data_IF_188727652399
#
_entry.id   IF_188727652399
#
_cell.length_a   1.000
_cell.length_b   1.000
_cell.length_c   1.000
_cell.angle_alpha   90.00
_cell.angle_beta   90.00
_cell.angle_gamma   90.00
#
_symmetry.space_group_name_H-M   'P 1'
#
loop_
_entity.id
_entity.type
_entity.pdbx_description
1 polymer ?
#
# COMPACT_ATOMS: atom_id res chain seq x y z
N UNK A 1 -62.04 -2.48 30.85
CA UNK A 1 -61.13 -1.99 31.68
C UNK A 1 -59.66 -3.03 31.53
N UNK A 2 -59.54 -4.14 31.76
CA UNK A 2 -58.34 -5.22 31.44
C UNK A 2 -57.79 -5.07 30.04
N UNK A 3 -58.32 -5.18 28.77
CA UNK A 3 -58.04 -5.11 27.85
C UNK A 3 -57.08 -3.62 27.47
N UNK A 4 -57.53 -2.37 27.93
CA UNK A 4 -56.94 -1.06 27.32
C UNK A 4 -55.96 -1.43 28.17
N UNK A 5 -55.63 -1.87 29.55
CA UNK A 5 -54.45 -1.53 30.38
C UNK A 5 -53.61 -2.11 29.51
N UNK A 6 -53.23 -3.36 28.44
CA UNK A 6 -52.55 -4.06 28.01
C UNK A 6 -51.90 -3.68 27.03
N UNK A 7 -53.26 -2.84 25.93
CA UNK A 7 -52.66 -1.94 25.15
C UNK A 7 -51.96 -0.93 25.00
N UNK A 8 -52.38 -0.49 26.72
CA UNK A 8 -51.26 1.37 26.70
C UNK A 8 -49.87 0.42 27.17
N UNK A 9 -50.22 -0.98 27.95
CA UNK A 9 -48.49 -1.49 28.28
C UNK A 9 -47.64 -1.73 26.71
N UNK A 10 -48.45 -2.53 25.87
CA UNK A 10 -47.97 -2.95 24.95
C UNK A 10 -47.13 -1.65 24.11
N UNK A 11 -47.99 -0.63 23.88
CA UNK A 11 -47.80 0.67 23.12
C UNK A 11 -46.57 1.47 24.06
N UNK A 12 -46.33 1.84 25.22
CA UNK A 12 -45.14 1.75 25.91
C UNK A 12 -43.80 0.36 25.95
N UNK A 13 -44.52 -0.23 25.64
CA UNK A 13 -42.71 -1.24 24.93
C UNK A 13 -42.55 -1.25 23.82
N UNK A 14 -43.15 -0.96 23.03
CA UNK A 14 -43.21 -0.73 21.88
C UNK A 14 -42.11 0.97 21.77
N UNK A 15 -42.99 1.59 22.21
CA UNK A 15 -41.69 2.80 22.00
C UNK A 15 -40.68 3.05 22.56
N UNK A 16 -40.75 1.90 23.92
CA UNK A 16 -38.99 1.83 24.56
C UNK A 16 -38.18 1.60 23.59
N UNK A 17 -38.32 0.00 22.92
CA UNK A 17 -38.01 -0.84 21.97
C UNK A 17 -37.40 0.44 21.01
N UNK A 18 -38.52 0.79 20.44
CA UNK A 18 -38.17 1.85 19.08
C UNK A 18 -37.42 2.95 19.67
N UNK A 19 -36.89 3.28 20.90
CA UNK A 19 -36.22 4.25 21.23
C UNK A 19 -34.86 3.97 21.61
N UNK A 20 -34.84 2.79 22.08
CA UNK A 20 -33.56 2.05 22.42
C UNK A 20 -32.78 1.73 21.03
N UNK A 21 -33.65 1.08 20.22
CA UNK A 21 -33.10 0.82 18.27
C UNK A 21 -32.15 1.81 17.89
N UNK A 22 -33.19 3.51 17.83
CA UNK A 22 -32.62 4.96 17.85
C UNK A 22 -31.50 5.06 17.95
N UNK A 23 -31.64 5.15 19.97
CA UNK A 23 -30.19 5.21 20.24
C UNK A 23 -28.98 4.48 19.91
N UNK A 24 -29.27 3.32 20.02
CA UNK A 24 -28.24 2.49 19.78
C UNK A 24 -28.14 3.09 17.91
N UNK A 25 -28.56 3.30 17.01
CA UNK A 25 -28.37 3.21 15.94
C UNK A 25 -27.95 4.79 15.71
N UNK A 26 -27.91 5.76 16.65
CA UNK A 26 -27.80 6.88 16.60
C UNK A 26 -25.51 7.02 17.25
N UNK A 27 -25.80 6.18 18.08
CA UNK A 27 -24.50 6.26 18.90
C UNK A 27 -23.92 5.26 18.05
N UNK A 28 -24.00 4.08 17.07
CA UNK A 28 -23.05 3.51 16.23
C UNK A 28 -22.96 4.36 14.72
N UNK A 29 -23.84 4.95 14.73
CA UNK A 29 -23.17 6.35 13.34
C UNK A 29 -22.68 7.08 14.03
N UNK A 30 -22.64 7.44 15.32
CA UNK A 30 -21.64 8.62 15.90
C UNK A 30 -19.94 7.47 15.98
N UNK A 31 -20.02 7.39 16.38
CA UNK A 31 -18.78 5.94 16.48
C UNK A 31 -18.45 5.91 15.29
N UNK A 32 -19.01 5.55 14.08
CA UNK A 32 -18.51 5.46 12.88
C UNK A 32 -18.23 6.93 12.25
N UNK A 33 -19.04 8.05 12.28
CA UNK A 33 -18.63 9.07 11.77
C UNK A 33 -17.44 9.58 12.45
N UNK A 34 -17.27 9.67 13.86
CA UNK A 34 -16.20 9.84 14.40
C UNK A 34 -14.58 9.35 13.79
N UNK A 35 -14.75 7.78 14.05
CA UNK A 35 -13.79 7.09 13.50
C UNK A 35 -13.03 7.04 12.16
N UNK A 36 -14.56 7.62 10.77
CA UNK A 36 -13.99 7.37 9.79
C UNK A 36 -14.32 8.88 9.30
N UNK A 37 -15.11 9.24 9.47
CA UNK A 37 -15.70 10.87 8.93
C UNK A 37 -14.53 12.14 9.35
N UNK A 38 -14.55 12.10 10.36
CA UNK A 38 -14.21 13.01 11.66
C UNK A 38 -12.30 12.50 11.22
N UNK A 39 -11.83 14.20 10.96
CA UNK A 39 -10.14 13.42 11.21
C UNK A 39 -9.79 13.59 12.09
N UNK A 40 -9.18 12.80 13.08
CA UNK A 40 -8.19 13.01 14.51
C UNK A 40 -7.07 12.69 14.69
N UNK A 41 -6.69 12.52 15.88
CA UNK A 41 -4.87 11.68 16.00
C UNK A 41 -3.89 12.64 15.08
N UNK A 42 -4.21 13.27 14.25
CA UNK A 42 -3.37 13.89 13.78
C UNK A 42 -2.22 13.96 14.09
N UNK A 43 -0.86 13.65 12.98
CA UNK A 43 0.22 14.14 13.38
C UNK A 43 0.76 14.51 12.08
N UNK A 44 1.64 15.39 11.52
CA UNK A 44 1.97 16.06 10.28
C UNK A 44 3.06 14.95 10.33
N UNK A 45 3.00 14.68 8.76
CA UNK A 45 4.21 13.86 8.30
C UNK A 45 5.66 14.36 8.56
N UNK A 46 6.40 13.81 8.01
CA UNK A 46 7.96 14.29 7.64
C UNK A 46 7.60 14.61 6.19
N UNK A 47 8.51 15.83 5.99
CA UNK A 47 8.27 16.06 4.68
C UNK A 47 8.69 15.10 3.56
N UNK A 48 8.37 15.10 2.40
CA UNK A 48 9.34 14.04 1.13
C UNK A 48 10.51 14.41 0.96
N UNK A 49 10.93 13.98 0.35
CA UNK A 49 12.16 14.12 -0.28
C UNK A 49 11.83 14.74 -1.90
N UNK A 50 12.31 15.68 -1.79
CA UNK A 50 11.48 16.75 -3.67
C UNK A 50 12.49 15.90 -3.87
N UNK A 51 11.68 14.89 -5.14
CA UNK A 51 13.00 14.26 -6.13
C UNK A 51 13.40 15.06 -7.18
N UNK A 52 12.07 15.85 -7.38
CA UNK A 52 12.58 17.20 -8.80
C UNK A 52 13.85 17.81 -8.29
N UNK A 53 13.98 17.94 -7.27
CA UNK A 53 15.55 19.06 -6.63
C UNK A 53 16.61 18.16 -6.98
N UNK A 54 16.56 17.02 -6.55
CA UNK A 54 16.97 15.59 -6.44
C UNK A 54 17.45 15.34 -8.11
N UNK A 55 16.76 15.50 -8.93
CA UNK A 55 16.98 15.07 -10.35
C UNK A 55 17.48 15.81 -10.61
N UNK A 56 17.01 17.75 -10.93
CA UNK A 56 17.61 18.65 -11.10
C UNK A 56 19.06 18.74 -11.12
N UNK A 57 19.48 18.56 -9.60
CA UNK A 57 21.26 18.79 -9.22
C UNK A 57 21.98 17.67 -9.25
N UNK A 58 21.39 16.93 -10.61
CA UNK A 58 22.53 15.39 -10.49
C UNK A 58 23.14 15.58 -12.08
N UNK A 59 23.16 16.31 -12.42
CA UNK A 59 24.37 16.74 -13.19
C UNK A 59 25.63 16.23 -13.05
N UNK A 60 25.47 15.53 -11.47
CA UNK A 60 27.05 15.33 -10.52
C UNK A 60 26.81 13.96 -10.37
N UNK A 61 26.47 12.98 -10.67
CA UNK A 61 25.95 11.61 -10.12
C UNK A 61 26.74 10.94 -8.94
N UNK A 62 27.58 11.25 -8.72
CA UNK A 62 28.76 11.25 -7.07
C UNK A 62 28.02 11.68 -5.88
N UNK A 63 27.44 11.59 -5.25
CA UNK A 63 26.72 11.88 -4.18
C UNK A 63 25.53 11.45 -3.85
N UNK A 64 24.44 10.75 -4.54
CA UNK A 64 22.95 11.19 -4.31
C UNK A 64 22.44 10.11 -3.24
N UNK A 65 23.64 8.90 -2.80
CA UNK A 65 23.34 8.16 -1.70
C UNK A 65 23.76 9.02 -0.58
N UNK A 66 24.99 9.72 -0.57
CA UNK A 66 25.23 10.54 0.74
C UNK A 66 24.15 11.84 0.52
N UNK A 67 23.33 12.14 -0.12
CA UNK A 67 22.73 13.58 -0.09
C UNK A 67 21.27 12.90 0.62
N UNK A 68 20.74 11.49 -0.04
CA UNK A 68 19.53 10.73 0.56
C UNK A 68 19.73 10.68 2.16
N UNK A 69 20.60 9.98 2.16
CA UNK A 69 21.23 9.65 3.96
C UNK A 69 21.06 10.87 4.84
N UNK A 70 21.57 12.14 4.23
CA UNK A 70 21.91 13.70 4.53
C UNK A 70 20.84 14.20 4.70
N UNK A 71 19.42 13.86 3.33
CA UNK A 71 18.57 14.05 3.85
C UNK A 71 17.55 13.92 4.81
N UNK A 72 17.21 12.42 4.84
CA UNK A 72 16.96 11.77 5.81
C UNK A 72 17.30 11.42 7.23
N UNK A 73 18.54 12.34 7.38
CA UNK A 73 18.99 13.15 8.69
C UNK A 73 18.66 14.23 9.14
N UNK A 74 19.07 14.80 8.08
CA UNK A 74 18.13 16.44 8.46
C UNK A 74 16.75 16.90 8.79
N UNK A 75 15.94 15.50 8.58
CA UNK A 75 14.24 15.94 8.71
C UNK A 75 14.44 16.32 10.38
N UNK A 76 14.05 17.32 10.84
CA UNK A 76 13.69 17.43 12.26
C UNK A 76 12.63 17.12 12.90
N UNK A 77 13.21 15.64 14.11
CA UNK A 77 12.17 14.98 14.73
C UNK A 77 11.64 15.75 16.18
N UNK A 78 11.27 16.56 15.41
CA UNK A 78 10.28 17.96 16.38
C UNK A 78 9.11 17.78 17.16
N UNK A 79 8.72 16.19 16.82
CA UNK A 79 7.32 16.15 17.63
C UNK A 79 7.59 14.42 17.74
N UNK A 80 8.18 14.55 19.12
CA UNK A 80 7.66 14.28 20.40
C UNK A 80 8.24 12.24 20.34
N UNK A 81 7.80 11.73 19.65
CA UNK A 81 8.26 10.36 19.80
C UNK A 81 8.49 9.30 18.17
N UNK A 82 9.08 10.03 17.45
CA UNK A 82 9.10 9.39 16.43
C UNK A 82 10.59 8.77 16.15
N UNK A 83 10.86 7.47 15.82
CA UNK A 83 12.37 7.06 15.63
C UNK A 83 13.00 7.15 13.91
N UNK A 84 14.04 7.23 13.77
CA UNK A 84 14.44 7.01 12.52
C UNK A 84 15.19 5.16 12.03
N UNK A 85 14.92 4.85 11.11
CA UNK A 85 15.50 3.93 11.42
C UNK A 85 17.10 4.02 10.70
N UNK A 86 17.90 3.08 10.87
CA UNK A 86 19.15 3.42 10.60
C UNK A 86 19.57 3.64 8.72
N UNK A 87 19.75 4.38 8.49
CA UNK A 87 20.46 4.59 6.66
C UNK A 87 21.38 3.28 6.51
N UNK A 88 21.21 2.43 5.72
CA UNK A 88 22.22 1.92 5.42
C UNK A 88 21.95 1.19 3.57
N UNK A 89 23.45 1.77 2.86
CA UNK A 89 23.15 1.77 1.72
C UNK A 89 24.06 0.35 0.94
N UNK A 90 23.39 0.36 -0.01
CA UNK A 90 24.25 -1.23 -1.10
C UNK A 90 25.34 -1.03 -1.29
N UNK A 91 25.96 -1.68 -1.86
CA UNK A 91 27.85 -0.95 -1.90
C UNK A 91 27.64 -1.19 -3.50
N UNK A 92 26.48 -1.53 -3.85
CA UNK A 92 26.38 -1.66 -5.58
C UNK A 92 25.77 -0.34 -5.98
N UNK A 93 26.20 0.23 -7.18
CA UNK A 93 25.66 1.60 -7.57
C UNK A 93 24.42 1.29 -9.14
N UNK A 94 23.69 1.31 -8.57
CA UNK A 94 22.20 1.20 -9.13
C UNK A 94 22.23 1.76 -10.51
N UNK A 95 23.14 3.26 -11.12
CA UNK A 95 23.13 3.68 -11.77
C UNK A 95 24.69 2.91 -13.00
N UNK A 96 25.62 2.55 -12.48
CA UNK A 96 26.01 1.50 -13.21
C UNK A 96 25.53 0.53 -14.00
N UNK A 97 25.08 -0.24 -12.54
CA UNK A 97 24.40 -1.74 -13.06
C UNK A 97 23.15 -1.80 -13.96
N UNK A 98 22.16 -0.57 -13.62
CA UNK A 98 21.22 -0.69 -14.94
C UNK A 98 21.03 0.89 -16.18
N UNK A 99 22.62 0.88 -15.90
CA UNK A 99 22.92 1.91 -16.88
C UNK A 99 22.08 2.30 -18.55
N UNK A 100 21.66 0.84 -18.92
CA UNK A 100 21.20 1.13 -19.93
C UNK A 100 19.41 1.65 -19.93
N UNK A 101 18.89 1.17 -18.69
CA UNK A 101 17.37 1.96 -18.43
C UNK A 101 17.81 3.43 -18.33
N UNK A 102 18.42 4.27 -17.68
CA UNK A 102 18.57 5.54 -17.34
C UNK A 102 18.91 6.14 -18.45
N UNK A 103 18.32 7.57 -18.87
CA UNK A 103 18.80 8.90 -19.95
C UNK A 103 18.86 9.84 -19.12
N UNK A 104 20.12 10.58 -19.96
CA UNK A 104 20.55 12.02 -19.54
C UNK A 104 19.51 12.93 -19.37
N UNK A 105 18.63 12.71 -20.11
CA UNK A 105 17.55 14.05 -19.91
C UNK A 105 16.48 12.97 -19.51
N UNK A 106 15.09 13.93 -19.09
CA UNK A 106 13.55 13.80 -18.88
C UNK A 106 12.92 12.98 -20.41
N UNK A 107 13.06 11.58 -20.30
CA UNK A 107 11.94 11.29 -21.46
C UNK A 107 10.51 10.80 -21.36
N UNK A 108 9.78 11.31 -21.73
CA UNK A 108 8.49 10.99 -21.04
C UNK A 108 7.85 10.37 -22.60
N UNK A 109 6.93 9.55 -22.75
CA UNK A 109 5.86 8.60 -23.47
C UNK A 109 5.04 8.54 -22.94
N UNK A 110 3.28 7.83 -23.08
CA UNK A 110 2.35 7.23 -22.68
C UNK A 110 2.34 6.33 -21.92
N UNK A 111 3.32 5.61 -21.87
CA UNK A 111 3.73 4.26 -21.70
C UNK A 111 5.41 3.79 -21.05
N UNK A 112 5.85 5.11 -20.94
CA UNK A 112 7.41 5.33 -20.58
C UNK A 112 7.81 6.41 -19.55
N UNK A 113 8.72 6.44 -18.69
CA UNK A 113 9.05 7.64 -17.96
C UNK A 113 10.73 7.12 -17.80
N UNK A 114 11.75 8.14 -18.22
CA UNK A 114 13.20 7.67 -18.08
C UNK A 114 13.84 8.81 -18.06
N UNK A 115 14.57 8.89 -16.76
CA UNK A 115 15.77 10.09 -16.46
C UNK A 115 16.58 9.70 -15.84
N UNK A 116 17.60 10.36 -15.60
CA UNK A 116 18.81 9.79 -14.67
C UNK A 116 18.97 9.30 -13.26
N UNK A 117 17.95 9.06 -12.93
CA UNK A 117 17.76 8.84 -11.77
C UNK A 117 16.42 7.61 -11.87
N UNK A 118 15.40 7.90 -12.56
CA UNK A 118 14.19 6.91 -12.66
C UNK A 118 13.73 6.38 -14.34
N UNK A 119 13.52 5.12 -14.50
CA UNK A 119 13.33 4.39 -15.75
C UNK A 119 11.57 3.45 -15.39
N UNK A 120 10.31 4.09 -15.85
CA UNK A 120 9.62 3.52 -15.53
C UNK A 120 9.06 2.85 -16.85
N UNK A 121 8.85 1.65 -17.10
CA UNK A 121 7.95 0.96 -18.40
C UNK A 121 6.45 0.72 -17.93
N UNK A 122 5.62 0.75 -18.73
CA UNK A 122 3.98 0.77 -18.52
C UNK A 122 3.63 -0.37 -19.42
N UNK A 123 3.45 -1.69 -19.00
CA UNK A 123 2.51 -2.55 -19.59
C UNK A 123 1.50 -2.22 -19.76
N UNK A 124 -0.02 -2.61 -20.28
CA UNK A 124 -1.31 -2.68 -20.45
C UNK A 124 -1.39 -3.95 -21.10
N UNK A 125 -1.86 -4.75 -20.42
CA UNK A 125 -2.18 -6.24 -20.85
C UNK A 125 -3.65 -6.90 -20.19
N UNK A 126 -4.13 -8.02 -21.10
CA UNK A 126 -5.33 -8.81 -20.57
C UNK A 126 -5.29 -10.05 -20.47
N UNK A 127 -5.94 -11.12 -20.03
CA UNK A 127 -6.07 -12.74 -20.33
C UNK A 127 -7.43 -12.90 -20.16
N UNK A 128 -7.99 -13.82 -20.55
CA UNK A 128 -9.00 -14.97 -20.03
C UNK A 128 -8.86 -15.99 -19.12
N UNK A 129 -9.83 -16.10 -18.50
CA UNK A 129 -9.12 -17.49 -18.04
C UNK A 129 -10.70 -18.35 -17.38
N UNK A 130 -10.61 -19.60 -17.41
CA UNK A 130 -12.05 -20.13 -17.26
C UNK A 130 -12.48 -19.95 -15.74
N UNK A 131 -11.66 -19.56 -14.81
CA UNK A 131 -12.38 -19.10 -13.37
C UNK A 131 -13.05 -17.65 -13.91
N UNK A 132 -14.55 -18.07 -13.73
CA UNK A 132 -15.32 -17.02 -13.31
C UNK A 132 -15.35 -16.54 -11.77
N UNK A 133 -15.64 -15.16 -12.02
CA UNK A 133 -15.54 -14.20 -10.92
C UNK A 133 -16.25 -14.87 -9.90
N UNK A 134 -15.71 -14.76 -8.37
CA UNK A 134 -17.04 -15.36 -7.07
C UNK A 134 -16.62 -13.98 -5.78
N UNK A 135 -17.56 -14.20 -4.73
CA UNK A 135 -17.95 -13.77 -3.86
C UNK A 135 -17.62 -14.97 -2.40
N UNK A 136 -18.02 -14.02 -1.48
CA UNK A 136 -17.85 -14.90 -0.08
C UNK A 136 -18.46 -16.18 0.06
N UNK A 137 -19.68 -15.86 -0.37
CA UNK A 137 -20.84 -16.53 -0.65
C UNK A 137 -20.65 -17.68 -1.86
N UNK A 138 -19.62 -17.90 -3.08
CA UNK A 138 -19.72 -18.02 -4.01
C UNK A 138 -21.16 -17.83 -5.26
N UNK A 139 -21.18 -16.69 -4.98
CA UNK A 139 -22.04 -15.94 -5.30
C UNK A 139 -21.37 -15.15 -6.87
N UNK A 140 -21.40 -15.54 -7.90
CA UNK A 140 -21.11 -15.02 -9.32
C UNK A 140 -21.96 -13.58 -9.47
N UNK A 141 -20.97 -12.68 -9.44
CA UNK A 141 -21.42 -11.25 -9.38
C UNK A 141 -21.77 -10.79 -11.32
N UNK A 142 -21.57 -11.72 -12.03
CA UNK A 142 -21.39 -11.53 -13.60
C UNK A 142 -20.36 -10.75 -14.07
N UNK A 143 -18.93 -10.64 -13.67
CA UNK A 143 -17.78 -9.73 -13.86
C UNK A 143 -17.78 -10.48 -15.48
N UNK A 144 -17.62 -12.13 -15.15
CA UNK A 144 -16.99 -12.33 -16.63
C UNK A 144 -15.97 -13.16 -16.10
N UNK A 145 -14.87 -13.74 -16.88
CA UNK A 145 -13.98 -14.43 -17.06
C UNK A 145 -12.38 -13.62 -17.50
N UNK A 146 -12.69 -12.03 -18.25
CA UNK A 146 -11.64 -11.65 -18.48
C UNK A 146 -10.82 -10.78 -17.26
N UNK A 147 -9.69 -10.58 -17.23
CA UNK A 147 -8.94 -10.00 -16.34
C UNK A 147 -7.72 -8.83 -17.49
N UNK A 148 -7.93 -7.62 -16.92
CA UNK A 148 -7.00 -6.55 -17.32
C UNK A 148 -6.03 -5.91 -16.06
N UNK A 149 -5.01 -5.68 -16.40
CA UNK A 149 -4.21 -4.90 -15.60
C UNK A 149 -3.04 -3.79 -16.12
N UNK A 150 -2.98 -3.38 -15.30
CA UNK A 150 -1.43 -2.32 -15.55
C UNK A 150 0.10 -2.90 -14.69
N UNK A 151 1.18 -3.12 -15.57
CA UNK A 151 2.17 -3.53 -14.56
C UNK A 151 2.90 -2.46 -15.27
N UNK A 152 3.72 -1.19 -13.97
CA UNK A 152 4.97 -0.80 -14.34
C UNK A 152 6.35 -1.31 -14.10
N UNK A 153 7.39 -1.81 -14.74
CA UNK A 153 8.22 -2.02 -14.59
C UNK A 153 9.07 -0.67 -14.11
N UNK A 154 9.95 -0.87 -12.66
CA UNK A 154 10.87 0.10 -12.43
C UNK A 154 12.12 0.06 -12.29
N UNK A 155 12.86 0.97 -12.09
CA UNK A 155 14.56 1.31 -12.35
C UNK A 155 14.96 2.10 -11.47
N UNK A 156 15.19 2.40 -10.12
CA UNK A 156 15.73 3.71 -9.81
C UNK A 156 17.26 3.42 -9.32
N UNK A 157 17.91 4.98 -9.60
CA UNK A 157 19.03 4.87 -9.42
C UNK A 157 19.36 5.52 -7.63
N UNK A 158 18.17 5.29 -7.29
CA UNK A 158 18.25 6.06 -6.12
C UNK A 158 17.16 5.67 -4.93
N UNK A 159 16.92 4.29 -3.99
CA UNK A 159 15.89 4.51 -3.08
C UNK A 159 15.04 5.41 -2.76
N UNK A 160 15.16 7.15 -2.73
CA UNK A 160 14.32 7.78 -2.67
C UNK A 160 13.31 8.26 -3.92
N UNK A 161 13.98 7.32 -5.25
CA UNK A 161 12.65 7.47 -5.59
C UNK A 161 11.50 6.83 -5.49
N UNK A 162 11.19 5.69 -4.90
CA UNK A 162 10.51 5.03 -3.87
C UNK A 162 9.84 5.47 -2.84
N UNK A 163 8.97 7.03 -2.40
CA UNK A 163 8.26 7.13 -1.27
C UNK A 163 6.86 6.75 -1.24
N UNK A 164 6.62 6.88 0.00
CA UNK A 164 5.20 7.07 0.21
C UNK A 164 4.95 8.03 1.20
N UNK A 165 3.87 8.76 0.96
CA UNK A 165 2.70 9.55 1.79
C UNK A 165 1.56 9.49 2.62
N UNK A 166 1.22 10.40 2.97
CA UNK A 166 0.02 10.60 4.13
C UNK A 166 -0.72 11.07 3.22
N UNK A 167 -2.42 10.99 3.54
CA UNK A 167 -3.73 11.65 2.61
C UNK A 167 -3.40 13.13 3.82
N UNK A 168 -3.11 14.54 2.92
CA UNK A 168 -2.70 15.68 3.53
C UNK A 168 -1.80 16.05 3.96
N UNK A 169 -0.09 14.87 3.76
CA UNK A 169 0.73 14.97 4.71
C UNK A 169 0.21 14.78 6.28
N UNK A 170 -0.95 13.95 6.52
CA UNK A 170 -0.72 13.88 8.07
C UNK A 170 -0.77 12.25 8.21
N UNK A 171 -0.78 11.94 9.12
CA UNK A 171 -0.64 10.92 9.84
C UNK A 171 -1.86 10.60 11.07
N UNK A 172 -2.65 9.89 10.97
CA UNK A 172 -3.90 10.13 11.72
C UNK A 172 -5.16 9.34 10.84
N UNK A 173 -5.93 8.96 11.72
CA UNK A 173 -7.19 8.27 11.57
C UNK A 173 -8.31 9.53 10.56
N UNK A 174 -9.21 9.07 9.52
CA UNK A 174 -10.25 9.79 8.46
C UNK A 174 -9.76 10.71 7.88
N UNK A 175 -8.19 10.90 7.94
CA UNK A 175 -7.73 11.25 6.80
C UNK A 175 -8.00 11.19 5.09
N UNK A 176 -8.50 11.66 4.59
CA UNK A 176 -8.26 10.93 3.06
C UNK A 176 -8.29 11.83 1.92
N UNK A 177 -7.52 11.47 0.26
CA UNK A 177 -7.32 12.17 -0.42
C UNK A 177 -7.11 11.64 -1.45
N UNK A 178 -8.11 12.01 -2.73
CA UNK A 178 -7.57 11.41 -4.28
C UNK A 178 -6.08 11.02 -4.83
N UNK A 179 -5.96 10.08 -4.92
CA UNK A 179 -4.61 9.85 -5.44
C UNK A 179 -4.19 10.75 -6.32
N UNK A 180 -4.93 10.92 -7.30
CA UNK A 180 -4.36 12.47 -8.83
C UNK A 180 -4.43 13.80 -7.75
N UNK A 181 -5.02 13.66 -6.52
CA UNK A 181 -4.35 15.24 -6.39
C UNK A 181 -3.79 14.92 -5.63
N UNK A 182 -3.34 13.84 -4.79
CA UNK A 182 -1.97 13.45 -4.15
C UNK A 182 -0.66 13.35 -4.97
N UNK A 183 -0.59 12.97 -5.82
CA UNK A 183 0.02 12.88 -7.25
C UNK A 183 0.46 14.02 -7.32
N UNK A 184 -0.64 14.43 -7.44
CA UNK A 184 -0.57 16.05 -8.67
C UNK A 184 0.72 17.24 -7.39
N UNK A 185 0.14 17.14 -5.86
CA UNK A 185 0.37 17.83 -4.71
C UNK A 185 1.80 17.64 -4.46
N UNK A 186 2.14 16.13 -4.55
CA UNK A 186 3.51 15.71 -4.57
C UNK A 186 4.48 15.85 -5.21
N UNK A 187 4.07 16.05 -6.92
CA UNK A 187 4.70 16.09 -7.99
C UNK A 187 5.05 15.05 -8.49
N UNK A 188 4.57 13.58 -8.41
CA UNK A 188 5.29 12.24 -8.52
C UNK A 188 4.88 12.20 -9.66
N UNK A 189 5.64 10.90 -10.44
CA UNK A 189 5.45 10.76 -11.79
C UNK A 189 4.51 9.82 -12.25
N UNK A 190 4.52 8.67 -10.98
CA UNK A 190 4.15 7.44 -11.03
C UNK A 190 3.64 7.46 -9.57
N UNK A 191 2.08 7.37 -9.25
CA UNK A 191 1.58 6.77 -8.15
C UNK A 191 0.52 5.71 -8.00
N UNK A 192 0.77 4.80 -6.83
CA UNK A 192 -0.39 3.84 -6.62
C UNK A 192 -1.04 3.84 -5.54
N UNK A 193 -2.08 3.64 -4.53
CA UNK A 193 -2.33 3.58 -3.59
C UNK A 193 -1.51 2.22 -2.50
N UNK A 194 -1.70 2.59 -1.34
CA UNK A 194 -0.66 1.47 -0.11
C UNK A 194 -1.18 0.70 0.48
N UNK A 195 -0.87 0.55 1.52
CA UNK A 195 -1.97 -0.09 2.61
C UNK A 195 -3.17 0.56 3.41
N UNK A 196 -4.06 0.53 3.44
CA UNK A 196 -4.90 1.02 4.88
C UNK A 196 -4.89 0.64 6.19
N UNK A 197 -3.71 1.43 6.86
CA UNK A 197 -2.77 1.46 8.35
C UNK A 197 -4.35 1.99 8.87
N UNK A 198 -5.07 2.86 8.66
CA UNK A 198 -6.43 3.08 9.66
C UNK A 198 -7.40 2.74 9.49
N UNK A 199 -7.73 1.72 8.77
CA UNK A 199 -9.03 0.86 8.61
C UNK A 199 -9.06 0.23 10.49
N UNK A 200 -10.85 -0.42 10.43
CA UNK A 200 -11.08 -0.65 11.61
C UNK A 200 -10.27 -2.14 11.56
N UNK A 201 -9.62 -2.88 11.20
CA UNK A 201 -8.50 -4.16 10.91
C UNK A 201 -7.12 -3.70 11.15
N UNK A 202 -6.59 -2.59 10.67
CA UNK A 202 -5.11 -2.17 10.56
C UNK A 202 -4.86 -1.09 11.79
N UNK A 203 -6.01 -0.31 12.40
CA UNK A 203 -6.04 1.08 13.40
C UNK A 203 -5.11 1.06 14.38
N UNK A 204 -4.52 -0.27 15.02
CA UNK A 204 -3.76 -0.64 16.19
C UNK A 204 -2.86 -2.13 15.74
N UNK A 205 -2.89 -2.02 14.42
CA UNK A 205 -2.04 -3.56 14.02
C UNK A 205 -0.65 -3.00 13.29
N UNK A 206 0.45 -3.52 14.01
CA UNK A 206 2.07 -3.60 13.28
C UNK A 206 2.35 -2.61 12.85
N UNK A 207 3.24 -2.48 12.60
CA UNK A 207 4.41 -1.58 12.35
C UNK A 207 4.29 -0.67 10.96
N UNK A 208 4.14 0.71 10.71
CA UNK A 208 4.34 1.76 9.89
C UNK A 208 5.30 2.50 9.94
N UNK A 209 6.21 2.32 9.16
CA UNK A 209 8.03 3.63 8.71
C UNK A 209 6.68 3.57 6.93
N UNK A 210 7.48 4.80 7.36
CA UNK A 210 7.36 5.64 5.99
C UNK A 210 8.48 6.47 5.73
N UNK A 211 8.90 6.21 4.69
CA UNK A 211 10.19 6.91 4.37
C UNK A 211 11.42 7.18 5.27
N UNK A 212 11.85 5.84 6.12
CA UNK A 212 12.43 5.45 7.46
C UNK A 212 12.00 6.50 8.35
N UNK A 213 10.75 6.57 8.41
CA UNK A 213 10.59 7.15 9.97
C UNK A 213 9.25 6.14 10.47
N UNK A 214 9.59 6.05 11.51
CA UNK A 214 8.78 4.81 12.40
C UNK A 214 7.33 5.79 13.03
N UNK A 215 6.40 5.70 12.35
CA UNK A 215 4.74 6.08 13.06
C UNK A 215 4.47 5.60 13.71
N UNK A 216 4.45 4.38 13.67
CA UNK A 216 3.92 3.01 14.41
C UNK A 216 4.42 1.69 14.84
N UNK A 217 4.81 1.10 15.98
CA UNK A 217 5.47 0.55 16.28
C UNK A 217 4.66 -0.82 16.83
N UNK A 218 3.89 -1.14 16.80
CA UNK A 218 2.95 -2.46 17.33
C UNK A 218 3.22 -3.98 17.02
N UNK A 219 2.83 -5.04 17.37
CA UNK A 219 2.69 -6.21 17.09
C UNK A 219 1.67 -6.65 16.18
N UNK A 220 1.66 -7.37 15.49
CA UNK A 220 0.55 -7.56 14.08
C UNK A 220 0.72 -9.45 14.01
N UNK A 221 -0.67 -9.49 13.69
CA UNK A 221 -0.90 -11.17 12.91
C UNK A 221 -1.17 -11.45 11.77
N UNK A 222 -0.46 -10.11 10.95
CA UNK A 222 -0.46 -9.87 9.38
C UNK A 222 1.13 -10.25 8.78
N UNK A 223 1.39 -11.08 7.84
CA UNK A 223 2.83 -10.37 7.35
C UNK A 223 2.92 -9.15 6.73
N UNK A 224 4.00 -8.88 6.92
CA UNK A 224 4.79 -7.31 6.66
C UNK A 224 5.44 -7.32 5.69
N UNK A 225 5.11 -6.82 4.58
CA UNK A 225 6.73 -6.14 4.25
C UNK A 225 7.27 -4.96 4.36
N UNK A 226 8.65 -5.00 4.16
CA UNK A 226 9.52 -4.38 4.38
C UNK A 226 10.54 -3.57 2.97
N UNK A 227 10.29 -2.74 2.87
CA UNK A 227 11.71 -2.33 1.80
C UNK A 227 12.51 -1.69 3.11
N UNK A 228 13.76 -2.03 2.57
CA UNK A 228 14.65 -1.29 3.37
C UNK A 228 15.84 -0.08 2.18
N UNK A 229 16.62 0.57 3.26
CA UNK A 229 17.20 1.73 2.73
C UNK A 229 18.66 0.90 1.51
N UNK A 230 19.13 0.15 1.92
CA UNK A 230 19.70 -0.39 0.38
C UNK A 230 18.83 -1.13 -0.55
N UNK A 231 17.53 -0.64 -0.81
CA UNK A 231 16.64 -1.82 -1.92
C UNK A 231 16.57 -3.15 -1.60
N UNK A 232 16.51 -3.89 -0.52
CA UNK A 232 16.17 -4.66 -0.10
C UNK A 232 14.77 -5.02 0.10
N UNK A 233 13.94 -5.68 -0.03
CA UNK A 233 12.81 -6.10 0.20
C UNK A 233 12.79 -7.01 1.04
N UNK A 234 12.16 -7.65 2.31
CA UNK A 234 12.07 -8.79 2.83
C UNK A 234 10.12 -9.01 3.27
N UNK A 235 9.53 -10.22 3.72
CA UNK A 235 8.50 -10.08 4.01
C UNK A 235 8.67 -10.73 5.14
N UNK A 236 7.99 -10.59 6.44
CA UNK A 236 8.06 -11.15 7.74
C UNK A 236 6.87 -11.74 8.22
N UNK A 237 6.85 -12.71 8.54
CA UNK A 237 6.02 -13.45 9.56
C UNK A 237 5.09 -12.52 10.86
N UNK A 238 4.12 -12.89 11.26
CA UNK A 238 3.72 -11.98 12.20
C UNK A 238 4.39 -12.12 13.62
N UNK A 239 5.61 -13.14 13.79
CA UNK A 239 5.89 -13.28 15.43
C UNK A 239 7.68 -13.50 14.91
N UNK A 240 8.46 -12.88 13.58
CA UNK A 240 9.08 -12.70 13.56
C UNK A 240 9.55 -11.27 13.29
N UNK A 241 8.46 -9.95 13.64
CA UNK A 241 8.67 -8.43 13.38
C UNK A 241 9.34 -8.32 14.57
N UNK A 242 10.10 -7.52 14.90
CA UNK A 242 10.48 -7.01 15.69
C UNK A 242 11.06 -5.59 15.93
N UNK A 243 10.29 -4.40 16.16
CA UNK A 243 10.56 -2.94 16.08
C UNK A 243 12.20 -2.75 15.83
N UNK A 244 13.06 -3.36 17.09
CA UNK A 244 14.49 -2.84 17.22
C UNK A 244 14.53 -3.36 16.12
N UNK A 245 14.67 -5.02 15.52
CA UNK A 245 15.27 -5.31 14.35
C UNK A 245 14.66 -4.34 13.13
N UNK A 246 13.92 -4.01 12.84
CA UNK A 246 13.32 -2.84 11.49
C UNK A 246 14.09 -1.78 11.88
N UNK A 247 14.29 -1.26 13.21
CA UNK A 247 15.32 -0.20 13.02
C UNK A 247 16.60 -0.33 12.80
N UNK A 248 17.44 -1.72 13.31
CA UNK A 248 18.67 -2.09 13.31
C UNK A 248 18.78 -2.57 11.49
N UNK A 249 18.24 -2.86 10.88
CA UNK A 249 17.37 -3.51 9.37
C UNK A 249 18.13 -2.47 8.83
N UNK A 250 17.52 -1.32 9.03
CA UNK A 250 17.53 0.28 7.86
C UNK A 250 16.48 0.07 7.33
N UNK A 251 15.16 -0.74 7.56
CA UNK A 251 13.34 -0.12 7.03
C UNK A 251 13.28 1.12 6.80
N UNK A 252 13.30 1.45 5.48
CA UNK A 252 12.49 2.64 4.60
C UNK A 252 11.40 2.34 4.53
N UNK A 253 10.30 1.64 3.96
CA UNK A 253 9.32 1.49 4.11
C UNK A 253 8.76 -0.04 4.87
N UNK A 254 6.79 0.02 5.37
CA UNK A 254 6.84 -1.01 5.44
C UNK A 254 4.97 -1.36 5.45
N UNK A 255 4.40 -1.84 5.16
CA UNK A 255 3.65 -2.57 4.32
C UNK A 255 2.62 -3.47 5.36
N UNK A 256 1.93 -3.37 5.60
CA UNK A 256 1.25 -4.74 6.48
C UNK A 256 -0.16 -5.03 5.70
N UNK A 257 -1.13 -5.11 4.99
CA UNK A 257 -2.19 -5.24 4.35
C UNK A 257 -2.60 -7.05 4.03
N UNK A 258 -1.07 -6.94 3.13
CA UNK A 258 -0.77 -8.94 2.39
C UNK A 258 -1.95 -9.50 1.75
N UNK A 259 -2.11 -10.54 1.76
CA UNK A 259 -0.61 -11.61 1.92
C UNK A 259 0.36 -11.30 1.27
N UNK A 260 1.57 -11.82 1.33
CA UNK A 260 3.04 -12.10 0.76
C UNK A 260 2.18 -13.05 -0.52
N UNK A 261 2.93 -13.61 -1.98
CA UNK A 261 2.03 -13.73 -3.05
C UNK A 261 3.29 -14.90 -3.66
N UNK A 262 4.40 -14.94 -3.24
CA UNK A 262 5.73 -15.98 -3.69
C UNK A 262 5.90 -16.45 -1.96
N UNK A 263 6.58 -17.67 -2.37
CA UNK A 263 7.52 -18.00 -1.16
C UNK A 263 9.08 -17.32 -0.88
N UNK A 264 9.64 -18.03 -0.33
CA UNK A 264 11.37 -17.85 -0.05
C UNK A 264 12.14 -17.84 -1.58
N UNK A 265 11.37 -18.91 -2.03
CA UNK A 265 12.21 -19.36 -3.76
C UNK A 265 11.71 -18.35 -4.59
N UNK A 266 10.79 -18.00 -4.68
CA UNK A 266 10.36 -16.92 -5.76
C UNK A 266 8.86 -17.95 -6.58
N UNK A 267 8.87 -18.22 -5.85
CA UNK A 267 7.64 -19.61 -6.30
C UNK A 267 6.41 -19.45 -5.81
N UNK A 268 5.24 -19.15 -6.86
CA UNK A 268 3.61 -18.68 -6.54
C UNK A 268 3.20 -19.69 -5.33
N UNK A 269 2.80 -18.76 -4.43
CA UNK A 269 1.68 -19.56 -3.10
C UNK A 269 0.15 -19.83 -4.08
N UNK A 270 -0.01 -21.00 -3.48
CA UNK A 270 -0.80 -22.05 -3.54
C UNK A 270 -2.02 -21.58 -1.71
N UNK A 271 -1.72 -21.11 -1.07
CA UNK A 271 -2.30 -20.67 0.17
C UNK A 271 -2.16 -19.53 1.17
N UNK A 272 -2.91 -18.79 1.78
CA UNK A 272 -2.83 -17.48 1.87
C UNK A 272 -2.95 -17.50 3.28
N UNK A 273 -2.37 -16.49 3.81
CA UNK A 273 -2.98 -16.42 5.52
C UNK A 273 -3.66 -14.84 5.04
N UNK A 274 -4.61 -14.85 5.24
CA UNK A 274 -5.79 -13.86 4.80
C UNK A 274 -7.13 -14.33 5.14
N UNK A 275 -8.17 -13.06 5.13
CA UNK A 275 -9.45 -13.47 4.99
C UNK A 275 -10.22 -13.67 3.89
N UNK A 276 -11.17 -14.81 3.94
CA UNK A 276 -12.08 -15.48 2.72
C UNK A 276 -12.00 -14.34 2.09
N UNK A 277 -12.77 -12.73 2.33
CA UNK A 277 -12.68 -12.30 1.24
C UNK A 277 -11.91 -11.83 0.21
N UNK A 278 -10.42 -11.30 1.02
CA UNK A 278 -9.39 -11.06 0.17
C UNK A 278 -9.21 -12.21 -0.57
N UNK A 279 -9.29 -13.27 -0.77
CA UNK A 279 -9.01 -14.22 -1.75
C UNK A 279 -9.53 -14.01 -3.02
N UNK A 280 -10.91 -13.65 -3.12
CA UNK A 280 -12.14 -13.50 -3.78
C UNK A 280 -11.09 -12.73 -5.33
N UNK A 281 -12.21 -12.64 -6.18
CA UNK A 281 -11.22 -12.12 -7.71
C UNK A 281 -12.11 -9.98 -6.85
N UNK A 282 -10.58 -9.47 -7.07
CA UNK A 282 -11.17 -8.20 -7.08
C UNK A 282 -9.95 -7.01 -7.96
N UNK A 283 -10.50 -5.84 -7.90
CA UNK A 283 -8.93 -5.00 -8.29
C UNK A 283 -8.29 -5.23 -7.34
N UNK A 284 -7.06 -4.90 -8.09
CA UNK A 284 -5.86 -5.49 -6.66
C UNK A 284 -4.67 -4.33 -7.13
N UNK A 285 -3.98 -4.26 -6.18
CA UNK A 285 -2.61 -3.64 -6.03
C UNK A 285 -1.70 -3.90 -5.57
N UNK A 286 -0.61 -4.40 -6.26
CA UNK A 286 0.93 -5.32 -5.76
C UNK A 286 1.48 -4.42 -5.89
N UNK A 287 2.78 -5.37 -4.52
CA UNK A 287 4.21 -4.73 -5.27
C UNK A 287 5.06 -5.76 -5.28
N UNK A 288 5.96 -5.93 -6.77
CA UNK A 288 7.15 -6.75 -6.82
C UNK A 288 8.37 -6.34 -6.66
N UNK A 289 9.50 -7.64 -6.33
CA UNK A 289 10.97 -7.03 -6.37
C UNK A 289 11.22 -8.24 -6.85
N UNK A 290 12.49 -7.49 -7.93
CA UNK A 290 13.93 -8.21 -8.05
C UNK A 290 14.50 -8.23 -7.40
N UNK A 291 15.21 -7.14 -7.69
CA UNK A 291 16.70 -7.04 -6.88
C UNK A 291 16.59 -5.82 -6.20
N UNK A 292 17.78 -5.22 -5.49
CA UNK A 292 18.02 -4.02 -5.49
C UNK A 292 18.07 -3.03 -6.83
N UNK A 293 17.37 -1.74 -6.47
CA UNK A 293 17.08 -0.97 -7.30
C UNK A 293 15.98 -0.93 -8.68
N UNK A 294 15.49 -2.71 -8.60
CA UNK A 294 14.70 -3.32 -9.53
C UNK A 294 13.07 -3.74 -9.12
N UNK A 295 12.47 -2.83 -9.20
CA UNK A 295 10.55 -3.35 -8.64
C UNK A 295 9.66 -3.28 -10.03
N UNK A 296 8.48 -3.66 -9.43
CA UNK A 296 7.56 -3.51 -10.71
C UNK A 296 6.12 -3.56 -9.52
N UNK A 297 4.87 -2.67 -10.08
CA UNK A 297 3.70 -2.31 -9.41
C UNK A 297 2.74 -2.41 -10.21
N UNK A 298 2.05 -3.47 -9.35
CA UNK A 298 0.69 -4.14 -10.64
C UNK A 298 -0.42 -3.41 -10.29
N UNK A 299 -1.39 -2.81 -11.21
CA UNK A 299 -2.65 -2.46 -10.77
C UNK A 299 -3.51 -3.34 -11.79
N UNK A 300 -4.76 -3.93 -11.02
CA UNK A 300 -5.82 -4.69 -11.67
C UNK A 300 -6.87 -4.15 -11.45
N UNK A 301 -7.52 -3.66 -12.99
CA UNK A 301 -8.77 -3.67 -13.02
C UNK A 301 -10.22 -4.81 -12.41
N UNK A 302 -10.87 -4.10 -11.95
CA UNK A 302 -12.10 -5.23 -11.61
C UNK A 302 -12.94 -4.73 -11.31
N UNK A 303 -14.23 -5.40 -10.91
CA UNK A 303 -15.78 -5.63 -11.20
C UNK A 303 -16.54 -4.33 -11.84
N UNK A 304 -15.80 -4.81 -13.41
CA UNK A 304 -16.30 -4.11 -14.56
C UNK A 304 -16.96 -5.22 -14.98
N UNK A 305 -18.31 -5.49 -15.83
CA UNK A 305 -18.67 -6.84 -16.37
C UNK A 305 -18.47 -6.26 -17.99
N UNK A 306 -17.81 -7.28 -18.56
CA UNK A 306 -17.27 -7.57 -19.89
C UNK A 306 -15.94 -6.86 -20.32
N UNK A 307 -15.48 -6.05 -18.90
CA UNK A 307 -13.92 -5.73 -19.57
C UNK A 307 -12.72 -6.04 -18.00
N UNK A 308 -13.11 -6.10 -16.65
CA UNK A 308 -12.40 -6.86 -15.54
C UNK A 308 -13.11 -7.08 -14.94
N UNK A 309 -13.02 -8.53 -14.19
CA UNK A 309 -13.79 -9.58 -12.70
C UNK A 309 -12.75 -9.03 -11.75
N UNK A 310 -11.45 -8.67 -11.74
CA UNK A 310 -10.22 -8.56 -11.47
C UNK A 310 -9.69 -10.04 -11.20
N UNK A 311 -8.49 -9.87 -10.22
CA UNK A 311 -7.87 -11.10 -9.68
C UNK A 311 -7.50 -11.78 -8.70
N UNK A 312 -7.74 -13.10 -9.04
CA UNK A 312 -7.63 -13.79 -7.62
C UNK A 312 -6.11 -13.85 -7.07
N UNK A 313 -5.86 -14.31 -5.93
CA UNK A 313 -4.56 -14.28 -5.49
C UNK A 313 -3.72 -14.97 -6.18
N UNK A 314 -4.02 -16.29 -6.27
CA UNK A 314 -3.66 -17.36 -7.22
C UNK A 314 -2.89 -17.04 -8.44
N UNK A 315 -3.69 -15.99 -9.24
CA UNK A 315 -3.49 -15.42 -10.16
C UNK A 315 -2.32 -14.35 -10.25
N UNK A 316 -2.48 -13.99 -9.05
CA UNK A 316 -1.03 -12.26 -9.28
C UNK A 316 -0.28 -13.39 -8.79
N UNK A 317 0.10 -14.67 -7.91
CA UNK A 317 1.00 -14.74 -7.18
C UNK A 317 1.68 -15.75 -8.50
N UNK A 318 0.80 -16.46 -9.23
CA UNK A 318 1.35 -16.77 -10.46
C UNK A 318 1.97 -15.68 -11.87
N UNK A 319 1.22 -14.91 -11.90
CA UNK A 319 1.88 -13.61 -12.94
C UNK A 319 3.31 -13.29 -12.18
N UNK A 320 3.50 -12.81 -10.98
CA UNK A 320 4.73 -12.53 -9.97
C UNK A 320 5.82 -13.52 -10.36
N UNK A 321 5.49 -14.65 -10.13
CA UNK A 321 6.48 -15.82 -10.63
C UNK A 321 7.11 -16.10 -12.05
N UNK A 322 6.01 -15.92 -12.57
CA UNK A 322 6.73 -15.75 -14.14
C UNK A 322 7.02 -14.49 -14.36
N UNK A 323 7.05 -13.26 -14.05
CA UNK A 323 7.62 -11.74 -14.43
C UNK A 323 9.11 -12.20 -13.62
N UNK A 324 9.76 -13.55 -12.83
CA UNK A 324 10.54 -13.43 -11.81
C UNK A 324 11.31 -12.79 -10.90
N UNK A 325 9.89 -11.76 -10.26
CA UNK A 325 10.16 -11.80 -8.79
C UNK A 325 11.00 -12.69 -7.75
N UNK A 326 11.70 -12.16 -7.05
CA UNK A 326 12.03 -12.55 -5.99
C UNK A 326 10.87 -12.45 -4.16
N UNK A 327 10.62 -11.87 -4.73
CA UNK A 327 9.55 -11.58 -3.45
C UNK A 327 7.95 -10.46 -3.84
N UNK A 328 7.05 -10.69 -3.75
CA UNK A 328 5.61 -10.16 -4.23
C UNK A 328 4.77 -10.07 -2.66
N UNK A 329 4.10 -8.79 -2.57
CA UNK A 329 3.24 -8.43 -2.07
C UNK A 329 1.55 -7.83 -2.18
N UNK A 330 0.59 -8.13 -1.91
CA UNK A 330 -0.36 -7.86 -2.16
C UNK A 330 -0.77 -6.25 -1.38
N UNK A 331 -0.90 -5.44 -1.61
CA UNK A 331 -1.09 -4.07 -0.84
C UNK A 331 -3.31 -3.75 -1.22
N UNK A 332 -3.44 -2.93 -0.45
CA UNK A 332 -4.87 -2.69 -0.75
C UNK A 332 -5.49 -2.42 -1.92
N UNK A 333 -6.80 -3.26 -2.15
CA UNK A 333 -7.30 -2.78 -3.69
C UNK A 333 -8.88 -2.88 -3.44
N UNK A 334 -9.26 -2.92 -4.12
CA UNK A 334 -10.87 -3.34 -4.05
C UNK A 334 -11.34 -1.31 -4.90
N UNK A 335 -11.78 -0.59 -4.10
CA UNK A 335 -12.21 1.04 -3.80
C UNK A 335 -11.12 1.62 -4.00
N UNK A 336 -9.57 1.26 -3.48
CA UNK A 336 -8.53 2.19 -3.02
C UNK A 336 -8.04 1.80 -4.86
N UNK A 337 -8.20 0.79 -5.22
CA UNK A 337 -7.50 0.98 -6.73
C UNK A 337 -7.51 1.11 -8.02
#
# INVERSE_FOLDING_TARGET
>A
MRRDKRRKSLKRGICLLTADVLAAAAIAGGIYGYDYMIPHGAVQAAPLAVTQKILEDTAEASGIEEKAAAWAQSIPLTQGTWQRTAVKTDPVDWHEKFADQFTKEVVSTEDSYTSPNLAIHLTRDSFETKQADSSENGRHLGYGTRVSYVLADIYVGDITCLQTAFAQDTYGNGYSELLTDMSKRIGSVLAVNGDSYSNDRHRDNGTIIRNGIIYRAQKTDMETCVLNWDGTMQIYAPDELDTQTLIDSGAYQSWIFGPSLLDENGKAKTSFQTWDYIRESHPRTAIGYYEPGHYCLLVVDGRQAGYSRGMFLEEMAALFENLGCKAAYNLDGGHCS
#
